data_IF_025672365181
#
_entry.id   IF_025672365181
#
_cell.length_a   1.000
_cell.length_b   1.000
_cell.length_c   1.000
_cell.angle_alpha   90.00
_cell.angle_beta   90.00
_cell.angle_gamma   90.00
#
_symmetry.space_group_name_H-M   'P 1'
#
loop_
_entity.id
_entity.type
_entity.pdbx_description
1 polymer ?
#
# COMPACT_ATOMS: atom_id res chain seq x y z
N UNK A 1 -54.93 -57.28 -35.77
CA UNK A 1 -54.12 -56.99 -34.34
C UNK A 1 -53.06 -56.20 -34.27
N UNK A 2 -53.24 -54.53 -34.34
CA UNK A 2 -52.10 -53.52 -34.24
C UNK A 2 -51.87 -53.17 -32.17
N UNK A 3 -50.82 -53.48 -31.84
CA UNK A 3 -50.54 -52.80 -30.83
C UNK A 3 -49.25 -51.97 -31.39
N UNK A 4 -49.91 -50.63 -30.91
CA UNK A 4 -49.52 -49.45 -31.31
C UNK A 4 -48.01 -48.79 -29.52
N UNK A 5 -46.94 -48.95 -30.09
CA UNK A 5 -46.03 -48.57 -29.51
C UNK A 5 -45.87 -47.11 -28.95
N UNK A 6 -46.11 -46.72 -27.81
CA UNK A 6 -46.16 -45.47 -27.17
C UNK A 6 -44.54 -45.28 -27.43
N UNK A 7 -44.05 -43.71 -27.72
CA UNK A 7 -42.60 -43.67 -27.31
C UNK A 7 -42.65 -42.50 -26.73
N UNK A 8 -42.30 -42.88 -25.69
CA UNK A 8 -41.87 -42.06 -24.02
C UNK A 8 -40.75 -41.35 -24.26
N UNK A 9 -41.25 -40.06 -24.66
CA UNK A 9 -39.34 -39.31 -24.59
C UNK A 9 -39.55 -38.48 -23.28
N UNK A 10 -38.28 -38.84 -22.78
CA UNK A 10 -37.65 -38.71 -21.58
C UNK A 10 -37.02 -37.48 -21.88
N UNK A 11 -37.60 -36.18 -21.25
CA UNK A 11 -36.69 -34.92 -21.64
C UNK A 11 -35.85 -35.06 -20.61
N UNK A 12 -34.76 -35.13 -20.51
CA UNK A 12 -33.89 -34.76 -19.52
C UNK A 12 -33.29 -33.21 -19.61
N UNK A 13 -34.09 -32.52 -18.26
CA UNK A 13 -33.57 -31.05 -17.85
C UNK A 13 -32.43 -31.33 -17.51
N UNK A 14 -31.04 -30.66 -18.32
CA UNK A 14 -30.18 -30.49 -17.48
C UNK A 14 -30.07 -28.87 -17.00
N UNK A 15 -30.61 -29.03 -15.45
CA UNK A 15 -30.35 -27.96 -14.51
C UNK A 15 -28.84 -27.47 -14.46
N UNK A 16 -27.89 -26.29 -15.23
CA UNK A 16 -26.95 -25.80 -15.13
C UNK A 16 -26.89 -25.19 -14.17
N UNK A 17 -26.23 -25.83 -13.16
CA UNK A 17 -26.08 -25.20 -11.91
C UNK A 17 -24.79 -24.08 -12.13
N UNK A 18 -25.61 -22.65 -12.45
CA UNK A 18 -24.18 -22.23 -12.38
C UNK A 18 -23.63 -21.28 -11.20
N UNK A 19 -22.13 -22.10 -10.88
CA UNK A 19 -21.63 -21.57 -9.72
C UNK A 19 -21.17 -20.14 -9.76
N UNK A 20 -22.03 -19.23 -9.23
CA UNK A 20 -21.66 -17.89 -8.88
C UNK A 20 -20.18 -18.28 -8.18
N UNK A 21 -19.11 -17.98 -8.73
CA UNK A 21 -17.93 -17.92 -8.16
C UNK A 21 -17.78 -16.70 -7.28
N UNK A 22 -18.14 -16.92 -5.90
CA UNK A 22 -18.19 -15.60 -4.82
C UNK A 22 -16.42 -15.55 -5.15
N UNK A 23 -16.08 -14.67 -5.95
CA UNK A 23 -14.24 -13.64 -5.66
C UNK A 23 -14.63 -13.19 -4.45
N UNK A 24 -13.83 -14.26 -3.42
CA UNK A 24 -13.17 -13.21 -2.15
C UNK A 24 -11.92 -12.37 -2.92
N UNK A 25 -12.65 -11.11 -3.23
CA UNK A 25 -11.68 -10.46 -2.99
C UNK A 25 -10.48 -9.95 -1.94
N UNK A 26 -9.24 -10.27 -2.05
CA UNK A 26 -8.63 -10.08 -1.06
C UNK A 26 -8.49 -8.46 -1.01
N UNK A 27 -9.48 -7.56 -0.46
CA UNK A 27 -9.60 -6.20 -0.58
C UNK A 27 -8.98 -5.91 0.89
N UNK A 28 -8.06 -5.42 0.77
CA UNK A 28 -6.99 -4.63 2.09
C UNK A 28 -8.24 -3.80 2.99
N UNK A 29 -7.64 -3.55 4.13
CA UNK A 29 -8.53 -2.54 4.99
C UNK A 29 -8.80 -1.22 4.15
N UNK A 30 -10.04 -0.66 4.14
CA UNK A 30 -10.27 0.37 3.61
C UNK A 30 -9.69 1.64 4.28
N UNK A 31 -9.84 1.52 5.58
CA UNK A 31 -8.96 2.41 6.09
C UNK A 31 -7.68 2.72 5.99
N UNK A 32 -6.76 1.10 5.51
CA UNK A 32 -5.77 1.46 5.83
C UNK A 32 -5.25 1.92 4.17
N UNK A 33 -6.23 1.70 3.39
CA UNK A 33 -5.90 2.14 1.52
C UNK A 33 -6.51 3.61 1.94
N UNK A 34 -7.17 4.45 2.93
CA UNK A 34 -7.58 6.06 2.49
C UNK A 34 -6.11 6.69 2.62
N UNK A 35 -6.12 7.58 1.73
CA UNK A 35 -5.29 8.51 1.42
C UNK A 35 -4.99 9.26 2.97
N UNK A 36 -3.61 9.76 3.25
CA UNK A 36 -3.59 10.94 4.50
C UNK A 36 -3.44 12.04 4.20
N UNK A 37 -3.07 12.44 2.78
CA UNK A 37 -2.78 13.68 2.04
C UNK A 37 -3.86 14.00 1.79
N UNK A 38 -4.31 15.67 2.38
CA UNK A 38 -6.25 16.51 2.14
C UNK A 38 -6.84 16.13 0.74
N UNK A 39 -8.07 16.29 0.75
CA UNK A 39 -8.24 16.05 -0.54
C UNK A 39 -8.32 16.94 -1.45
N UNK A 40 -7.79 18.21 -0.91
CA UNK A 40 -7.83 19.52 -2.21
C UNK A 40 -6.42 19.35 -2.56
N UNK A 41 -5.21 19.23 -1.38
CA UNK A 41 -4.05 18.30 -2.13
C UNK A 41 -3.25 17.44 -2.88
N UNK A 42 -4.56 16.22 -2.61
CA UNK A 42 -4.14 15.09 -3.14
C UNK A 42 -3.51 14.90 -4.73
N UNK A 43 -4.44 15.90 -5.60
CA UNK A 43 -3.97 16.24 -7.03
C UNK A 43 -2.81 16.43 -7.06
N UNK A 44 -2.59 17.56 -6.66
CA UNK A 44 -1.07 18.28 -6.93
C UNK A 44 0.32 16.91 -6.65
N UNK A 45 0.04 16.59 -5.10
CA UNK A 45 0.68 15.64 -4.62
C UNK A 45 0.95 14.27 -5.42
N UNK A 46 0.16 14.00 -5.93
CA UNK A 46 -0.22 12.78 -7.09
C UNK A 46 0.89 13.34 -8.01
N UNK A 47 0.67 14.65 -8.58
CA UNK A 47 1.63 15.17 -9.85
C UNK A 47 3.32 15.16 -9.43
N UNK A 48 3.59 14.88 -8.39
CA UNK A 48 4.86 14.70 -8.09
C UNK A 48 5.56 13.16 -8.11
N UNK A 49 6.65 13.18 -9.03
CA UNK A 49 7.60 11.89 -9.38
C UNK A 49 8.99 12.02 -9.04
N UNK A 50 9.19 10.80 -8.20
CA UNK A 50 10.48 10.67 -7.61
C UNK A 50 11.46 10.81 -9.05
N UNK A 51 12.36 11.46 -8.85
CA UNK A 51 13.33 12.07 -9.90
C UNK A 51 14.84 11.30 -10.10
N UNK A 52 14.13 10.13 -9.08
CA UNK A 52 15.98 9.25 -9.07
C UNK A 52 15.63 7.72 -9.52
N UNK A 53 16.26 7.32 -10.84
CA UNK A 53 16.25 6.10 -10.82
C UNK A 53 15.78 5.10 -9.81
N UNK A 54 15.03 3.81 -9.95
CA UNK A 54 14.90 2.80 -8.68
C UNK A 54 15.94 1.49 -9.35
N UNK A 55 17.45 2.33 -8.63
CA UNK A 55 18.45 1.59 -8.50
C UNK A 55 18.95 0.96 -7.57
N UNK A 56 19.67 0.03 -7.17
CA UNK A 56 20.42 -0.80 -5.86
C UNK A 56 21.01 0.56 -4.93
N UNK A 57 21.49 1.36 -5.88
CA UNK A 57 22.71 2.07 -4.78
C UNK A 57 21.89 3.64 -4.45
N UNK A 58 20.43 3.44 -5.41
CA UNK A 58 19.33 5.06 -4.70
C UNK A 58 18.74 4.28 -3.59
N UNK A 59 18.39 3.07 -3.65
CA UNK A 59 17.91 2.45 -3.05
C UNK A 59 18.72 2.48 -1.61
N UNK A 60 19.81 2.15 -1.78
CA UNK A 60 20.65 1.71 -0.35
C UNK A 60 21.11 3.35 0.04
N UNK A 61 21.47 4.23 -0.79
CA UNK A 61 20.82 5.89 -0.09
C UNK A 61 20.08 5.68 0.92
N UNK A 62 18.47 5.58 0.49
CA UNK A 62 18.01 5.71 1.33
C UNK A 62 17.58 4.91 2.70
N UNK A 63 18.33 3.64 2.26
CA UNK A 63 18.20 2.83 3.25
C UNK A 63 18.75 3.42 4.12
N UNK A 64 20.39 3.54 4.46
CA UNK A 64 20.84 4.67 5.35
C UNK A 64 20.71 5.54 6.00
N UNK A 65 19.68 6.74 5.28
CA UNK A 65 19.14 7.69 5.72
C UNK A 65 18.19 6.94 6.90
N UNK A 66 17.37 6.31 6.07
CA UNK A 66 16.12 5.86 7.10
C UNK A 66 16.36 5.09 8.57
N UNK A 67 17.55 4.48 8.78
CA UNK A 67 18.30 3.48 9.78
C UNK A 67 18.96 5.07 10.50
N UNK A 68 19.56 5.71 10.12
CA UNK A 68 20.42 6.59 10.61
C UNK A 68 19.83 8.01 10.83
N UNK A 69 20.07 9.18 9.54
CA UNK A 69 20.01 10.52 10.21
C UNK A 69 18.13 10.74 10.68
N UNK A 70 17.06 10.00 9.50
CA UNK A 70 15.63 10.16 9.73
C UNK A 70 14.86 9.30 10.50
N UNK A 71 15.76 8.30 11.53
CA UNK A 71 15.45 7.62 12.51
C UNK A 71 13.93 6.78 12.60
N UNK A 72 13.53 6.80 10.83
CA UNK A 72 11.98 6.06 10.38
C UNK A 72 12.24 4.95 11.59
N UNK A 73 12.92 4.29 11.45
CA UNK A 73 13.07 2.59 12.35
C UNK A 73 12.47 2.61 13.50
N UNK A 74 12.44 3.92 14.25
CA UNK A 74 12.10 3.85 15.40
C UNK A 74 10.18 3.75 15.70
N UNK A 75 10.08 4.36 14.39
CA UNK A 75 7.95 4.15 14.71
C UNK A 75 7.70 2.82 13.54
N UNK A 76 8.28 2.40 11.91
CA UNK A 76 8.59 1.97 11.20
C UNK A 76 8.79 0.46 11.44
N UNK A 77 10.13 0.35 11.78
CA UNK A 77 10.21 -1.17 12.35
C UNK A 77 11.62 -1.30 11.13
N UNK A 78 12.57 -1.80 11.50
CA UNK A 78 13.66 -2.08 10.79
C UNK A 78 13.37 -3.31 8.98
N UNK A 79 12.34 -3.81 9.30
CA UNK A 79 11.51 -4.61 8.61
C UNK A 79 10.70 -3.96 7.67
N UNK A 80 10.36 -2.91 8.39
CA UNK A 80 9.43 -1.77 7.74
C UNK A 80 7.58 -1.93 8.12
N UNK A 81 7.18 -2.99 8.80
CA UNK A 81 6.40 -3.73 9.18
C UNK A 81 5.58 -2.29 10.42
N UNK A 82 6.13 -1.53 10.98
CA UNK A 82 5.80 -1.16 11.81
C UNK A 82 5.83 -1.84 13.26
N UNK A 83 5.66 -0.87 14.06
CA UNK A 83 6.17 -1.98 15.27
C UNK A 83 4.80 -1.95 16.19
N UNK A 84 3.32 -1.58 15.69
CA UNK A 84 2.19 -1.62 16.47
C UNK A 84 1.97 -0.89 17.40
N UNK A 85 1.65 -1.22 18.29
CA UNK A 85 1.05 -0.40 20.08
C UNK A 85 2.28 0.31 20.29
N UNK A 86 2.48 1.07 19.96
CA UNK A 86 4.12 1.74 20.88
C UNK A 86 3.46 3.02 21.81
N UNK A 87 3.77 2.10 22.85
CA UNK A 87 3.39 3.13 24.23
C UNK A 87 3.55 4.41 23.86
N UNK A 88 2.56 5.47 24.35
CA UNK A 88 2.05 7.06 23.90
C UNK A 88 2.05 7.34 22.50
N UNK A 89 1.90 6.90 21.59
CA UNK A 89 1.92 7.04 20.35
C UNK A 89 0.64 7.30 20.30
N UNK A 90 0.19 8.85 19.67
CA UNK A 90 -1.20 8.99 19.54
C UNK A 90 -1.77 9.09 17.87
N UNK A 91 -3.31 8.82 17.75
CA UNK A 91 -3.47 8.78 16.50
C UNK A 91 -3.47 7.45 15.63
N UNK A 92 -3.63 7.14 14.25
CA UNK A 92 -3.26 6.18 13.44
C UNK A 92 -1.65 5.85 13.71
N UNK A 93 -1.65 4.61 13.51
CA UNK A 93 -0.39 3.70 13.90
C UNK A 93 0.66 3.48 12.51
N UNK A 94 1.62 3.72 12.36
CA UNK A 94 2.56 3.79 11.23
C UNK A 94 2.36 2.77 10.22
N UNK A 95 2.32 3.15 8.82
CA UNK A 95 2.10 2.23 8.34
C UNK A 95 3.03 0.88 8.30
N UNK A 96 2.26 -0.52 7.62
CA UNK A 96 3.26 -1.24 7.46
C UNK A 96 3.55 -1.02 5.49
N UNK A 97 4.69 -0.74 5.94
CA UNK A 97 5.49 -0.55 4.33
C UNK A 97 5.09 -2.37 3.05
N UNK A 98 5.29 -3.05 4.03
CA UNK A 98 5.27 -4.06 3.22
C UNK A 98 4.03 -4.78 2.63
N UNK A 99 2.84 -4.25 2.70
CA UNK A 99 1.37 -4.16 2.45
C UNK A 99 1.46 -3.66 0.46
N UNK A 100 1.51 -4.91 0.14
CA UNK A 100 1.77 -4.32 -1.21
C UNK A 100 0.30 -3.85 -1.59
N UNK A 101 -0.62 -4.16 -1.16
CA UNK A 101 -1.86 -3.29 -1.26
C UNK A 101 -1.70 -1.63 -0.98
N UNK A 102 -1.59 -1.82 -0.10
CA UNK A 102 -1.21 0.07 0.42
C UNK A 102 -0.11 0.18 -0.46
N UNK A 103 1.24 -0.38 -1.05
CA UNK A 103 1.71 0.24 -2.07
C UNK A 103 1.46 0.83 -3.15
N UNK A 104 0.62 -0.51 -3.37
CA UNK A 104 -0.30 -0.04 -5.02
C UNK A 104 -0.91 1.14 -4.98
N UNK A 105 -1.61 1.52 -4.25
CA UNK A 105 -2.54 2.58 -3.69
C UNK A 105 -2.00 3.66 -3.18
N UNK A 106 -0.95 4.20 -3.51
CA UNK A 106 0.15 5.20 -3.03
C UNK A 106 0.81 5.71 -3.96
N UNK A 107 0.98 6.82 -4.38
CA UNK A 107 2.00 7.09 -5.49
C UNK A 107 3.37 7.62 -4.78
N UNK A 108 4.36 7.96 -5.33
CA UNK A 108 5.33 8.28 -4.52
C UNK A 108 5.28 9.98 -4.41
N UNK A 109 5.00 10.36 -4.96
CA UNK A 109 4.06 12.28 -4.81
C UNK A 109 3.55 12.30 -3.46
N UNK A 110 2.58 11.35 -3.08
CA UNK A 110 1.92 11.20 -2.20
C UNK A 110 2.69 10.87 -1.02
N UNK A 111 3.51 10.01 -1.19
CA UNK A 111 4.62 9.22 0.05
C UNK A 111 5.41 10.68 0.28
N UNK A 112 5.61 11.45 -0.38
CA UNK A 112 6.55 12.94 -0.56
C UNK A 112 6.13 13.47 -0.03
N UNK A 113 4.79 14.10 -0.15
CA UNK A 113 3.88 14.79 0.91
C UNK A 113 4.05 14.73 2.30
N UNK A 114 3.60 13.16 2.18
CA UNK A 114 3.68 13.20 3.76
C UNK A 114 4.85 13.49 4.82
N UNK A 115 6.44 13.50 4.03
CA UNK A 115 7.49 13.76 4.84
C UNK A 115 7.70 15.36 4.44
N UNK A 116 7.62 15.73 3.54
CA UNK A 116 7.41 17.11 3.40
C UNK A 116 6.12 17.97 4.69
N UNK A 117 4.86 17.30 4.64
CA UNK A 117 3.86 18.10 5.82
C UNK A 117 3.71 17.33 6.99
N UNK A 118 3.68 16.10 7.39
CA UNK A 118 3.40 15.27 8.18
C UNK A 118 2.45 14.29 7.65
N UNK A 119 2.24 13.39 8.69
CA UNK A 119 0.93 12.61 8.45
C UNK A 119 -0.41 13.23 9.57
N UNK A 120 -1.23 13.83 8.64
CA UNK A 120 -2.52 14.20 9.70
C UNK A 120 -2.87 13.42 10.53
N UNK A 121 -3.67 13.45 11.37
CA UNK A 121 -3.73 12.84 12.84
C UNK A 121 -3.10 11.76 13.44
N UNK A 122 -1.67 11.94 13.28
CA UNK A 122 -0.36 11.18 13.90
C UNK A 122 0.61 11.80 14.29
N UNK A 123 1.40 11.05 15.34
CA UNK A 123 3.02 11.77 15.71
C UNK A 123 3.56 12.29 14.68
N UNK A 124 3.50 11.57 12.99
CA UNK A 124 4.46 11.52 12.39
C UNK A 124 4.58 13.01 12.29
N UNK A 125 5.65 14.12 12.39
CA UNK A 125 5.91 15.52 11.82
C UNK A 125 6.42 15.07 10.73
N UNK A 126 6.25 16.10 9.92
CA UNK A 126 7.23 16.98 8.98
C UNK A 126 8.90 16.55 9.14
N UNK A 127 9.09 15.88 7.96
CA UNK A 127 10.90 15.76 8.00
C UNK A 127 11.32 16.73 7.30
N UNK A 128 10.76 17.65 6.44
CA UNK A 128 11.53 18.46 5.12
C UNK A 128 10.77 19.87 5.75
N UNK A 129 11.74 20.51 5.79
CA UNK A 129 13.50 21.04 5.53
C UNK A 129 14.42 20.52 6.86
N UNK A 130 13.48 20.22 7.88
CA UNK A 130 14.34 20.23 9.13
C UNK A 130 15.09 19.15 9.66
N UNK A 131 15.13 17.83 8.87
CA UNK A 131 15.71 16.48 8.92
C UNK A 131 16.08 15.89 7.90
N UNK A 132 15.67 16.57 6.73
CA UNK A 132 15.67 15.49 5.23
C UNK A 132 15.58 16.70 4.61
N UNK A 133 16.76 16.95 3.39
CA UNK A 133 16.57 17.50 2.34
C UNK A 133 15.25 16.69 0.79
N UNK A 134 14.81 17.48 0.31
CA UNK A 134 13.92 16.81 -0.89
C UNK A 134 15.13 15.54 -1.28
N UNK A 135 16.08 15.78 -1.71
CA UNK A 135 16.57 15.01 -2.25
C UNK A 135 16.89 13.73 -1.81
N UNK A 136 17.36 13.55 -0.25
CA UNK A 136 17.31 12.43 0.82
C UNK A 136 15.90 11.94 0.92
N UNK A 137 15.16 13.11 1.09
CA UNK A 137 13.54 12.04 1.00
C UNK A 137 13.07 11.84 -0.31
N UNK A 138 13.60 11.76 -1.30
CA UNK A 138 13.00 11.06 -2.55
C UNK A 138 13.89 9.56 -2.38
N UNK A 139 15.30 9.72 -2.09
CA UNK A 139 15.96 8.59 -1.56
C UNK A 139 15.38 7.22 -0.76
N UNK A 140 14.64 7.99 0.58
CA UNK A 140 14.48 7.09 1.55
C UNK A 140 13.41 6.34 0.65
N UNK A 141 12.31 7.48 0.16
CA UNK A 141 11.14 6.92 -0.23
C UNK A 141 11.28 5.36 -1.37
N UNK A 142 12.12 5.54 -1.74
CA UNK A 142 12.90 4.53 -2.96
C UNK A 142 13.35 2.92 -1.87
N UNK A 143 13.45 3.49 -0.77
CA UNK A 143 13.93 2.42 0.47
C UNK A 143 12.33 1.91 0.91
N UNK A 144 11.93 2.80 1.12
CA UNK A 144 10.22 2.28 1.19
C UNK A 144 9.15 1.89 0.55
N UNK A 145 9.82 1.64 -1.00
CA UNK A 145 8.86 0.95 -1.68
C UNK A 145 9.77 -0.38 -1.78
N UNK A 146 11.37 -0.31 -1.65
CA UNK A 146 11.73 -1.85 -1.32
C UNK A 146 11.12 -2.68 -1.01
N UNK A 147 10.64 -2.24 0.38
CA UNK A 147 9.81 -3.18 1.49
C UNK A 147 8.67 -3.84 1.04
N UNK A 148 7.54 -3.20 -0.45
CA UNK A 148 6.61 -3.93 -1.34
C UNK A 148 6.85 -4.81 -1.81
N UNK A 149 8.67 -5.07 -2.91
CA UNK A 149 9.08 -6.11 -3.10
C UNK A 149 9.65 -7.14 -3.26
N UNK A 150 9.69 -7.35 -1.62
CA UNK A 150 10.36 -8.72 -1.30
C UNK A 150 9.62 -9.59 -0.49
N UNK A 151 9.82 -10.39 -1.12
CA UNK A 151 8.92 -12.19 -1.30
C UNK A 151 7.80 -12.28 0.21
N UNK A 152 7.24 -12.22 0.46
CA UNK A 152 6.86 -12.52 2.10
C UNK A 152 7.13 -14.05 2.69
#
# INVERSE_FOLDING_TARGET
>A
MNVQKRNLRILSLLWIMGMVGVGFGYGGDPEVLKPRVPPDQIQEAKSWQNPFPNSEENIEKGKRIFHSKAFCVTCHGRDGKGLGNIPGLRGKLPRNFTDRTWQAARTDGELFWILKNGSPDTDMAPFIPLVLTEEEAWHVLLYVRSFGQTPN
#
